data_IF_816262274834
#
_entry.id   IF_816262274834
#
_cell.length_a   1.000
_cell.length_b   1.000
_cell.length_c   1.000
_cell.angle_alpha   90.00
_cell.angle_beta   90.00
_cell.angle_gamma   90.00
#
_symmetry.space_group_name_H-M   'P 1'
#
loop_
_entity.id
_entity.type
_entity.pdbx_description
1 polymer ?
#
# COMPACT_ATOMS: atom_id res chain seq x y z
N UNK A 1 6.42 -8.91 -6.50
CA UNK A 1 5.36 -9.43 -5.37
C UNK A 1 5.33 -8.32 -4.69
N UNK A 2 4.50 -7.95 -4.17
CA UNK A 2 4.87 -6.43 -2.70
C UNK A 2 4.99 -6.74 -1.82
N UNK A 3 6.06 -6.22 -1.35
CA UNK A 3 6.55 -6.71 0.15
C UNK A 3 5.47 -6.02 1.27
N UNK A 4 5.73 -6.45 2.63
CA UNK A 4 4.62 -6.05 3.85
C UNK A 4 4.84 -6.86 4.56
N UNK A 5 5.75 -6.00 5.70
CA UNK A 5 6.23 -6.61 6.91
C UNK A 5 5.26 -5.59 8.09
N UNK A 6 5.18 -6.42 9.47
CA UNK A 6 4.25 -6.07 10.12
C UNK A 6 5.71 -6.57 11.75
N UNK A 7 5.48 -5.69 12.33
CA UNK A 7 6.13 -5.91 14.05
C UNK A 7 4.76 -6.12 14.96
N UNK A 8 3.85 -6.43 14.58
CA UNK A 8 2.59 -7.11 15.76
C UNK A 8 2.08 -5.33 16.48
N UNK A 9 2.52 -4.14 15.88
CA UNK A 9 2.38 -3.43 16.15
C UNK A 9 1.46 -2.47 15.29
N UNK A 10 2.65 -2.34 13.64
CA UNK A 10 2.57 -1.47 12.61
C UNK A 10 3.11 -2.11 11.47
N UNK A 11 2.18 -2.11 10.69
CA UNK A 11 2.25 -2.19 8.89
C UNK A 11 3.22 -1.55 8.47
N UNK A 12 3.76 -1.76 7.40
CA UNK A 12 4.45 -0.88 6.16
C UNK A 12 4.64 -1.82 5.10
N UNK A 13 4.95 -1.09 4.27
CA UNK A 13 5.20 -1.92 2.92
C UNK A 13 6.00 -1.05 1.28
N UNK A 14 6.02 -2.39 0.30
CA UNK A 14 6.41 -1.74 -0.72
C UNK A 14 5.64 -2.22 -2.03
N UNK A 15 6.27 -1.96 -3.24
CA UNK A 15 5.39 -2.17 -4.14
C UNK A 15 6.23 -1.97 -5.78
N UNK A 16 7.19 -3.25 -5.75
CA UNK A 16 7.94 -3.32 -6.93
C UNK A 16 6.90 -3.38 -7.90
N UNK A 17 7.14 -2.75 -8.93
CA UNK A 17 6.03 -2.66 -10.31
C UNK A 17 6.78 -2.78 -11.75
N UNK A 18 6.88 -3.20 -12.70
CA UNK A 18 7.00 -3.28 -13.93
C UNK A 18 5.57 -2.40 -15.13
N UNK A 19 5.92 -1.33 -15.38
CA UNK A 19 5.26 -0.82 -16.59
C UNK A 19 5.74 -0.91 -17.55
N UNK A 20 4.85 -1.75 -18.52
CA UNK A 20 4.77 -1.84 -19.65
C UNK A 20 3.59 -1.18 -20.82
N UNK A 21 3.02 -0.40 -19.87
CA UNK A 21 2.26 0.53 -20.81
C UNK A 21 2.73 1.79 -21.88
N UNK A 22 4.17 1.89 -21.52
CA UNK A 22 4.62 3.85 -21.99
C UNK A 22 3.47 4.53 -21.59
N UNK A 23 3.12 4.25 -20.13
CA UNK A 23 2.16 5.79 -20.04
C UNK A 23 2.27 5.63 -18.07
N UNK A 24 2.04 6.81 -18.05
CA UNK A 24 2.10 7.04 -16.10
C UNK A 24 0.94 6.86 -15.50
N UNK A 25 1.85 5.90 -14.41
CA UNK A 25 0.66 5.25 -13.54
C UNK A 25 0.71 5.16 -12.33
N UNK A 26 -0.27 5.91 -11.00
CA UNK A 26 0.53 5.86 -9.96
C UNK A 26 -0.07 5.15 -8.86
N UNK A 27 0.11 4.53 -7.85
CA UNK A 27 0.45 3.27 -7.33
C UNK A 27 0.30 3.75 -5.72
N UNK A 28 -1.06 3.33 -5.48
CA UNK A 28 -1.80 3.55 -4.36
C UNK A 28 -1.98 2.57 -3.05
N UNK A 29 -2.04 1.92 -1.65
CA UNK A 29 -1.92 0.77 -1.12
C UNK A 29 -3.23 1.29 0.01
N UNK A 30 -3.85 0.43 0.64
CA UNK A 30 -4.70 0.54 1.44
C UNK A 30 -4.81 -0.80 2.66
N UNK A 31 -5.23 -0.50 3.82
CA UNK A 31 -5.33 -2.03 4.49
C UNK A 31 -6.47 -2.30 4.73
N UNK A 32 -6.90 -3.38 4.23
CA UNK A 32 -8.28 -4.26 4.80
C UNK A 32 -8.39 -5.01 5.88
N UNK A 33 -9.68 -4.70 6.17
CA UNK A 33 -9.58 -5.52 7.67
C UNK A 33 -10.22 -7.11 7.15
N UNK A 34 -9.46 -8.19 7.24
CA UNK A 34 -9.88 -9.16 7.04
C UNK A 34 -11.24 -10.38 6.79
N UNK A 35 -11.73 -9.65 8.23
CA UNK A 35 -13.16 -9.85 9.14
C UNK A 35 -14.28 -8.79 8.38
N UNK A 36 -13.41 -8.03 7.48
CA UNK A 36 -14.26 -6.73 7.00
C UNK A 36 -13.67 -6.25 5.63
N UNK A 37 -13.86 -7.83 4.51
CA UNK A 37 -13.27 -7.23 2.96
C UNK A 37 -14.25 -5.67 2.11
N UNK A 38 -15.76 -6.45 2.10
CA UNK A 38 -16.23 -5.17 1.96
C UNK A 38 -16.42 -3.63 2.27
N UNK A 39 -15.91 -3.32 3.79
CA UNK A 39 -16.26 -2.36 3.85
C UNK A 39 -15.42 -0.59 3.80
N UNK A 40 -15.52 -0.32 4.50
CA UNK A 40 -13.92 0.96 4.13
C UNK A 40 -12.91 0.41 4.95
N UNK A 41 -11.90 0.77 4.01
CA UNK A 41 -10.38 0.36 4.27
C UNK A 41 -10.47 0.68 5.63
N UNK A 42 -9.52 -0.05 6.38
CA UNK A 42 -9.00 -0.18 7.98
C UNK A 42 -8.10 0.88 8.02
N UNK A 43 -7.12 1.10 7.02
CA UNK A 43 -6.09 2.70 6.54
C UNK A 43 -5.81 2.77 5.51
N UNK A 44 -6.12 4.04 5.07
CA UNK A 44 -5.79 4.50 3.51
C UNK A 44 -3.64 5.10 3.37
N UNK A 45 -3.20 4.44 2.72
CA UNK A 45 -2.02 4.62 2.92
C UNK A 45 -1.66 5.73 2.44
N UNK A 46 -3.06 5.74 1.13
CA UNK A 46 -2.97 6.93 -0.02
C UNK A 46 -1.66 6.80 -1.14
N UNK A 47 -1.49 7.33 -2.01
CA UNK A 47 -0.56 7.26 -3.18
C UNK A 47 0.82 7.87 -3.11
N UNK A 48 1.72 6.98 -3.90
CA UNK A 48 3.07 7.46 -4.25
C UNK A 48 2.95 8.35 -5.64
N UNK A 49 4.06 8.93 -6.18
CA UNK A 49 4.23 9.78 -6.89
C UNK A 49 3.50 8.87 -8.35
N UNK A 50 3.21 9.56 -9.55
CA UNK A 50 2.82 8.86 -10.56
C UNK A 50 4.04 9.10 -11.66
N UNK A 51 4.16 8.04 -11.92
CA UNK A 51 5.75 7.81 -12.67
C UNK A 51 5.54 6.95 -14.38
N UNK A 52 6.33 7.15 -14.90
CA UNK A 52 6.09 6.44 -16.52
C UNK A 52 7.39 5.43 -16.66
N UNK A 53 8.26 5.11 -15.87
CA UNK A 53 9.00 4.68 -15.25
C UNK A 53 8.92 2.98 -15.90
N UNK A 54 9.79 2.16 -16.57
CA UNK A 54 9.44 0.77 -17.29
C UNK A 54 9.09 -0.01 -15.84
N UNK A 55 10.23 0.63 -14.69
CA UNK A 55 10.31 -0.34 -13.53
C UNK A 55 11.08 0.50 -12.08
N UNK A 56 10.23 -0.25 -10.89
CA UNK A 56 11.03 0.78 -10.10
C UNK A 56 10.16 0.14 -8.37
N UNK A 57 10.19 0.79 -7.57
CA UNK A 57 9.69 0.63 -6.16
C UNK A 57 9.16 1.43 -5.68
N UNK A 58 7.34 1.41 -5.85
CA UNK A 58 6.64 2.38 -5.26
C UNK A 58 6.32 2.13 -3.70
N UNK A 59 6.30 3.54 -3.29
CA UNK A 59 6.25 3.73 -1.40
C UNK A 59 4.59 4.49 -1.62
N UNK A 60 3.69 3.71 -1.51
CA UNK A 60 2.19 4.30 -0.86
C UNK A 60 2.19 4.47 0.35
N UNK A 61 2.03 6.45 0.37
CA UNK A 61 2.03 6.76 1.99
C UNK A 61 3.34 7.63 2.02
N UNK A 62 4.19 7.68 0.82
CA UNK A 62 5.51 8.58 1.15
C UNK A 62 4.98 10.17 0.31
N UNK A 63 4.15 10.37 1.97
CA UNK A 63 4.00 11.96 2.13
C UNK A 63 3.68 12.30 3.30
N UNK A 64 5.30 13.01 3.67
CA UNK A 64 5.43 14.06 4.31
C UNK A 64 6.42 15.51 3.64
N UNK A 65 6.07 16.44 3.03
CA UNK A 65 6.77 17.41 2.63
C UNK A 65 7.82 18.21 3.78
N UNK A 66 6.98 17.57 4.91
CA UNK A 66 7.44 18.91 6.21
C UNK A 66 8.59 17.98 7.47
N UNK A 67 8.44 16.55 6.95
CA UNK A 67 9.31 15.69 7.97
C UNK A 67 10.40 14.93 7.08
N UNK A 68 10.94 15.55 7.14
CA UNK A 68 12.59 14.59 6.99
C UNK A 68 12.32 12.76 6.94
N UNK A 69 12.42 12.54 5.90
CA UNK A 69 12.37 10.78 5.66
C UNK A 69 11.67 9.69 6.33
N UNK A 70 10.35 9.91 5.91
CA UNK A 70 10.04 8.95 6.85
C UNK A 70 9.03 7.87 6.43
N UNK A 71 8.97 6.92 6.15
CA UNK A 71 7.86 5.72 6.12
C UNK A 71 6.78 6.29 6.36
N UNK A 72 5.21 5.99 6.21
CA UNK A 72 4.07 6.12 6.64
C UNK A 72 3.95 4.46 7.46
N UNK A 73 4.10 4.43 9.10
CA UNK A 73 3.52 3.49 9.56
C UNK A 73 2.31 3.53 10.05
N UNK A 74 1.23 2.36 10.17
CA UNK A 74 -0.02 2.43 10.87
C UNK A 74 0.01 1.56 11.99
N UNK A 75 0.12 2.59 13.19
CA UNK A 75 -0.26 1.95 14.56
C UNK A 75 -2.03 1.38 14.17
N UNK A 76 -1.79 0.17 13.82
CA UNK A 76 -3.09 -1.05 13.50
C UNK A 76 -4.21 -1.10 15.21
N UNK A 77 -4.79 -1.15 15.61
CA UNK A 77 -6.13 -2.08 16.16
C UNK A 77 -5.11 -3.96 15.91
N UNK A 78 -5.93 -4.62 17.01
CA UNK A 78 -5.68 -5.86 17.05
C UNK A 78 -6.61 -6.52 15.91
N UNK A 79 -6.33 -7.25 15.11
CA UNK A 79 -6.77 -7.78 13.74
C UNK A 79 -6.07 -8.89 13.34
N UNK A 80 -6.57 -9.17 11.78
CA UNK A 80 -5.73 -9.82 10.95
C UNK A 80 -6.34 -8.81 9.49
N UNK A 81 -5.04 -8.44 9.09
CA UNK A 81 -5.38 -7.39 7.96
C UNK A 81 -4.54 -7.89 6.22
N UNK A 82 -5.05 -7.20 5.25
CA UNK A 82 -4.40 -7.73 4.32
C UNK A 82 -3.77 -6.28 3.54
N UNK A 83 -2.75 -6.21 2.90
CA UNK A 83 -2.56 -4.81 2.06
C UNK A 83 -2.66 -5.20 0.60
N UNK A 84 -3.82 -3.96 0.28
CA UNK A 84 -4.11 -4.27 -0.94
C UNK A 84 -3.57 -2.91 -1.62
N UNK A 85 -2.96 -3.61 -2.59
CA UNK A 85 -1.90 -2.47 -3.30
C UNK A 85 -2.06 -2.31 -5.33
N UNK A 86 -3.06 -1.11 -5.07
CA UNK A 86 -3.71 -0.84 -6.70
C UNK A 86 -2.73 0.08 -7.52
N UNK A 87 -3.39 -0.02 -8.69
CA UNK A 87 -3.02 0.86 -9.78
C UNK A 87 -3.83 1.55 -10.21
N UNK A 88 -3.27 2.64 -10.75
CA UNK A 88 -3.84 4.07 -11.44
C UNK A 88 -3.64 4.19 -12.62
N UNK A 89 -4.32 4.50 -13.90
CA UNK A 89 -3.61 4.91 -15.19
C UNK A 89 -4.82 6.25 -15.65
N UNK A 90 -4.36 7.52 -15.80
CA UNK A 90 -4.97 8.51 -15.54
C UNK A 90 -6.80 8.69 -15.05
N UNK A 91 -6.23 8.30 -13.52
CA UNK A 91 -7.62 8.18 -12.84
C UNK A 91 -8.13 6.36 -12.85
N UNK A 92 -8.61 6.00 -14.07
CA UNK A 92 -8.59 4.52 -13.87
C UNK A 92 -8.53 3.64 -12.93
N UNK A 93 -8.62 2.86 -12.10
CA UNK A 93 -8.07 1.49 -11.46
C UNK A 93 -7.96 0.79 -12.70
N UNK A 94 -6.75 0.00 -12.51
CA UNK A 94 -6.59 -0.86 -13.31
C UNK A 94 -6.26 -2.51 -12.50
N UNK A 95 -6.53 -2.66 -11.50
CA UNK A 95 -6.48 -3.31 -10.43
C UNK A 95 -5.57 -3.54 -9.21
N UNK A 96 -5.05 -4.64 -8.74
CA UNK A 96 -4.78 -4.47 -7.04
C UNK A 96 -3.57 -5.78 -7.15
N UNK A 97 -2.92 -5.85 -6.12
CA UNK A 97 -2.46 -7.15 -5.37
C UNK A 97 -1.90 -6.96 -4.36
N UNK A 98 -2.83 -8.00 -3.30
CA UNK A 98 -2.84 -7.99 -1.95
C UNK A 98 -1.70 -8.55 -1.60
N UNK A 99 -1.20 -8.31 -0.04
CA UNK A 99 0.15 -8.85 0.67
C UNK A 99 -0.80 -10.29 1.27
N UNK A 100 0.12 -11.29 1.51
CA UNK A 100 -0.06 -12.28 2.56
C UNK A 100 -0.52 -11.55 3.77
N UNK A 101 -1.63 -12.50 4.53
CA UNK A 101 -2.37 -12.30 6.13
C UNK A 101 -1.45 -11.55 6.59
N UNK A 102 -1.39 -10.50 7.25
CA UNK A 102 -0.93 -10.14 8.68
C UNK A 102 -1.53 -9.97 10.22
N UNK A 103 -1.28 -10.60 10.73
CA UNK A 103 -2.25 -10.61 12.00
C UNK A 103 -1.38 -9.62 13.47
N UNK A 104 -2.26 -8.22 13.71
CA UNK A 104 -1.22 -7.51 14.53
C UNK A 104 -2.48 -7.41 15.79
N UNK A 105 -1.42 -7.33 17.15
CA UNK A 105 -2.05 -7.07 18.40
C UNK A 105 -2.58 -8.06 18.82
N UNK A 106 -2.08 -9.54 19.06
CA UNK A 106 -2.70 -10.77 19.53
C UNK A 106 -1.63 -11.02 20.81
N UNK A 107 -1.21 -9.80 21.59
CA UNK A 107 -0.73 -10.26 23.00
C UNK A 107 -1.45 -10.49 24.15
#
# INVERSE_FOLDING_TARGET
MPYVEGNGYTIWGWIPYQNNSGSAVTYCAHAINVHNPGGPWAHDFGCDHTTADQQGMAYPGRADPYRSWGWQTWDAPAGSYVISAGFWLNGHYLGDVESPMTTIGSH
#
